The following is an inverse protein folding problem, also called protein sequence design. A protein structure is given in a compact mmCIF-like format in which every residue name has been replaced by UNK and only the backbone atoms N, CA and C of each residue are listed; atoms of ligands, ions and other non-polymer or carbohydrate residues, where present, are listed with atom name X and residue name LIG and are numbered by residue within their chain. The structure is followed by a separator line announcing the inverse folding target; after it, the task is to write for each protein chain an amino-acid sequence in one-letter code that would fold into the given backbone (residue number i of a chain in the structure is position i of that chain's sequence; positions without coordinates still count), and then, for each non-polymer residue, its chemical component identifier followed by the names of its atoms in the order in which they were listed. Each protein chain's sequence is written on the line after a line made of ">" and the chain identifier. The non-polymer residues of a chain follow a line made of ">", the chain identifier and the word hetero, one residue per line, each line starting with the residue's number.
data_IF_208892205888
#
_entry.id   IF_208892205888
#
_cell.length_a   1.000
_cell.length_b   1.000
_cell.length_c   1.000
_cell.angle_alpha   90.00
_cell.angle_beta   90.00
_cell.angle_gamma   90.00
#
_symmetry.space_group_name_H-M   'P 1'
#
loop_
_entity.id
_entity.type
_entity.pdbx_description
1 polymer ?
#
# COMPACT_ATOMS: atom_id res chain seq x y z
N UNK A 1 10.83 9.87 -16.06
CA UNK A 1 10.49 10.93 -14.57
C UNK A 1 11.10 9.33 -13.54
N UNK A 2 12.38 9.78 -12.66
CA UNK A 2 12.61 8.69 -12.08
C UNK A 2 11.44 8.72 -10.78
N UNK A 3 10.88 8.16 -10.37
CA UNK A 3 9.87 7.58 -9.22
C UNK A 3 10.45 7.56 -8.06
N UNK A 4 12.05 7.45 -8.10
CA UNK A 4 12.86 8.26 -6.59
C UNK A 4 12.59 8.83 -5.89
N UNK A 5 12.39 10.60 -6.42
CA UNK A 5 12.30 12.06 -5.79
C UNK A 5 10.73 11.79 -5.57
N UNK A 6 9.81 11.09 -5.79
CA UNK A 6 7.99 11.81 -5.88
C UNK A 6 7.54 11.55 -4.52
N UNK A 7 8.06 12.91 -3.83
CA UNK A 7 7.73 12.60 -2.30
C UNK A 7 5.87 12.66 -2.32
N UNK A 8 4.97 12.81 -3.12
CA UNK A 8 3.74 12.80 -3.34
C UNK A 8 3.57 11.11 -3.44
N UNK A 9 4.33 10.54 -4.61
CA UNK A 9 4.12 8.82 -4.25
C UNK A 9 4.69 7.99 -3.38
N UNK A 10 5.53 8.67 -2.71
CA UNK A 10 6.08 8.02 -1.55
C UNK A 10 5.31 7.66 -0.04
N UNK A 11 4.70 9.42 -0.09
CA UNK A 11 3.77 9.46 0.68
C UNK A 11 2.26 8.19 0.40
N UNK A 12 1.78 8.82 -0.59
CA UNK A 12 0.84 7.37 -1.31
C UNK A 12 0.85 6.38 -1.03
N UNK A 13 2.63 5.40 -1.21
CA UNK A 13 2.71 4.07 -0.84
C UNK A 13 2.52 3.79 0.75
N UNK A 14 3.10 4.78 1.56
CA UNK A 14 2.96 5.00 3.19
C UNK A 14 1.57 4.96 3.54
N UNK A 15 1.12 5.43 3.00
CA UNK A 15 -0.59 5.64 3.84
C UNK A 15 -1.29 4.27 3.41
N UNK A 16 -1.01 3.20 2.44
CA UNK A 16 -1.44 2.13 1.84
C UNK A 16 -0.95 1.06 2.43
N UNK A 17 0.01 1.27 3.13
CA UNK A 17 1.05 0.35 4.65
C UNK A 17 0.70 0.75 6.02
N UNK A 18 0.04 1.73 5.99
CA UNK A 18 -0.92 2.36 7.58
C UNK A 18 -2.32 1.67 7.16
N UNK A 19 -2.96 1.83 6.34
CA UNK A 19 -4.01 1.04 6.01
C UNK A 19 -4.08 -0.22 6.00
N UNK A 20 -3.14 -1.11 5.21
CA UNK A 20 -3.13 -2.47 5.59
C UNK A 20 -2.43 -3.15 7.01
N UNK A 21 -1.87 -2.14 7.70
CA UNK A 21 -1.46 -2.53 9.56
C UNK A 21 -2.72 -2.18 10.07
N UNK A 22 -3.95 -1.25 10.27
CA UNK A 22 -4.92 -0.98 10.43
C UNK A 22 -6.11 -1.96 9.89
N UNK A 23 -6.09 -2.70 8.73
CA UNK A 23 -6.76 -3.93 8.69
C UNK A 23 -6.50 -5.19 9.33
N UNK A 24 -5.47 -5.37 9.07
CA UNK A 24 -4.71 -6.49 9.66
C UNK A 24 -4.95 -6.44 11.26
N UNK A 25 -4.91 -5.42 12.12
CA UNK A 25 -5.01 -5.53 13.30
C UNK A 25 -6.80 -5.76 13.79
N UNK A 26 -7.14 -4.79 12.92
CA UNK A 26 -8.62 -4.62 13.15
C UNK A 26 -9.22 -6.10 12.85
N UNK A 27 -8.74 -6.76 11.74
CA UNK A 27 -9.08 -8.38 11.33
C UNK A 27 -8.75 -9.29 12.94
N UNK A 28 -7.28 -9.27 12.89
CA UNK A 28 -7.13 -10.15 14.41
C UNK A 28 -8.08 -9.72 15.27
N UNK A 29 -8.31 -8.75 15.83
CA UNK A 29 -9.14 -8.25 16.89
C UNK A 29 -10.65 -8.95 16.70
N UNK A 30 -11.44 -8.24 15.56
CA UNK A 30 -12.76 -9.22 15.57
C UNK A 30 -13.07 -10.12 14.74
N UNK A 31 -12.03 -10.72 13.43
CA UNK A 31 -12.03 -11.66 13.53
C UNK A 31 -13.10 -12.04 11.82
N UNK A 32 -12.86 -10.45 11.59
CA UNK A 32 -13.65 -10.24 10.26
C UNK A 32 -13.19 -9.18 9.29
N UNK A 33 -13.25 -9.91 7.65
CA UNK A 33 -12.34 -8.56 6.70
C UNK A 33 -14.16 -8.34 6.22
N UNK A 34 -13.96 -7.20 6.00
CA UNK A 34 -14.87 -6.22 5.60
C UNK A 34 -14.23 -5.94 3.82
N UNK A 35 -14.31 -6.55 2.30
CA UNK A 35 -13.34 -6.11 1.55
C UNK A 35 -13.62 -4.57 0.72
N UNK A 36 -14.86 -3.98 1.49
CA UNK A 36 -15.24 -2.53 0.70
C UNK A 36 -14.34 -1.47 1.26
N UNK A 37 -13.49 -1.56 2.11
CA UNK A 37 -12.83 -1.37 3.32
C UNK A 37 -11.25 -0.01 2.34
N UNK A 38 -11.08 -1.17 1.44
CA UNK A 38 -9.99 -0.69 0.46
C UNK A 38 -10.54 0.75 -0.52
N UNK A 39 -11.90 0.11 -0.39
CA UNK A 39 -12.83 1.08 -1.67
C UNK A 39 -12.76 2.76 -1.06
N UNK A 40 -13.49 2.38 0.28
CA UNK A 40 -13.83 3.92 1.11
C UNK A 40 -12.34 4.04 1.57
N UNK A 41 -11.78 3.67 2.03
CA UNK A 41 -9.96 4.27 2.52
C UNK A 41 -9.39 4.96 0.92
N UNK A 42 -9.68 4.47 0.10
CA UNK A 42 -9.28 5.25 -1.43
C UNK A 42 -9.96 6.42 -1.46
N UNK A 43 -11.69 6.32 -1.73
CA UNK A 43 -12.40 7.05 -1.73
C UNK A 43 -12.50 8.37 -0.75
N UNK A 44 -11.94 8.15 0.26
CA UNK A 44 -12.12 9.47 1.17
C UNK A 44 -10.52 10.03 1.77
N UNK A 45 -9.61 9.12 1.59
CA UNK A 45 -8.38 9.83 1.75
C UNK A 45 -7.05 9.69 0.26
N UNK A 46 -7.19 8.62 -0.94
CA UNK A 46 -6.44 9.19 -1.86
C UNK A 46 -7.15 9.78 -2.75
N UNK A 47 -8.87 9.57 -3.23
CA UNK A 47 -9.17 10.37 -4.46
C UNK A 47 -8.45 11.54 -4.93
N UNK A 48 -8.87 12.61 -3.93
CA UNK A 48 -8.49 13.65 -3.96
C UNK A 48 -6.83 14.18 -3.35
N UNK A 49 -6.05 13.58 -3.99
CA UNK A 49 -4.71 13.62 -3.96
C UNK A 49 -3.59 13.74 -5.31
N UNK A 50 -2.92 14.06 -5.48
CA UNK A 50 -2.45 14.11 -6.14
C UNK A 50 -2.22 12.68 -6.90
N UNK A 51 -1.74 12.29 -8.81
CA UNK A 51 -2.02 11.41 -9.40
C UNK A 51 -1.16 10.46 -9.05
N UNK A 52 0.51 11.05 -8.44
CA UNK A 52 1.64 10.17 -8.14
C UNK A 52 1.28 9.45 -6.73
N UNK A 53 0.50 10.16 -5.82
CA UNK A 53 0.10 9.92 -4.51
C UNK A 53 -0.99 8.82 -4.62
N UNK A 54 -2.30 8.93 -5.58
CA UNK A 54 -3.10 7.66 -6.38
C UNK A 54 -2.52 6.52 -6.61
N UNK A 55 -1.49 6.51 -7.52
CA UNK A 55 0.04 5.96 -8.19
C UNK A 55 0.55 5.13 -6.95
N UNK A 56 1.48 5.92 -6.11
CA UNK A 56 2.22 5.08 -4.96
C UNK A 56 1.09 4.19 -4.35
N UNK A 57 -0.03 4.25 -3.82
CA UNK A 57 -1.12 4.17 -2.53
C UNK A 57 -1.13 2.78 -3.95
N UNK A 58 -1.68 2.82 -4.73
CA UNK A 58 -2.18 1.58 -5.15
C UNK A 58 -1.36 0.41 -5.55
N UNK A 59 0.07 0.80 -6.04
CA UNK A 59 1.40 -0.05 -6.47
C UNK A 59 1.96 -0.88 -4.95
N UNK A 60 2.14 0.04 -4.17
CA UNK A 60 1.76 -0.52 -2.75
C UNK A 60 0.50 -1.45 -2.30
N UNK A 61 -0.63 -1.52 -2.71
CA UNK A 61 -1.55 -2.45 -2.46
C UNK A 61 -1.25 -3.49 -3.25
N UNK A 62 -0.85 -3.20 -4.61
CA UNK A 62 -0.83 -4.16 -5.49
C UNK A 62 0.51 -5.66 -5.34
N UNK A 63 1.69 -4.69 -4.65
CA UNK A 63 2.77 -5.54 -4.15
C UNK A 63 2.15 -6.34 -3.29
N UNK A 64 1.52 -5.70 -2.08
CA UNK A 64 0.80 -6.47 -0.53
C UNK A 64 0.31 -7.90 -1.43
N UNK A 65 -0.70 -7.91 -2.33
CA UNK A 65 -1.36 -8.50 -2.85
C UNK A 65 -0.45 -9.63 -3.45
N UNK A 66 0.37 -9.50 -4.63
CA UNK A 66 1.30 -10.09 -5.06
C UNK A 66 1.72 -11.03 -3.88
N UNK A 67 2.64 -10.28 -3.17
CA UNK A 67 3.56 -10.97 -2.12
C UNK A 67 2.39 -11.82 -1.49
N UNK A 68 1.68 -11.61 -1.01
CA UNK A 68 0.39 -12.27 -0.22
C UNK A 68 0.32 -13.93 -1.33
N UNK A 69 -0.05 -13.67 -2.35
CA UNK A 69 -0.55 -14.65 -3.69
C UNK A 69 0.84 -15.55 -3.76
N UNK A 70 1.78 -14.98 -3.69
CA UNK A 70 3.29 -15.33 -3.70
C UNK A 70 3.31 -16.91 -2.28
N UNK A 71 2.87 -16.08 -1.06
CA UNK A 71 2.58 -17.01 -0.01
C UNK A 71 4.48 -16.27 0.63
N UNK A 72 4.68 -15.09 0.18
CA UNK A 72 5.76 -14.40 0.80
C UNK A 72 5.38 -13.61 2.12
N UNK A 73 5.63 -14.07 3.18
CA UNK A 73 5.73 -13.43 4.61
C UNK A 73 5.48 -11.69 4.41
N UNK A 74 4.43 -10.82 4.54
CA UNK A 74 4.88 -9.50 4.30
C UNK A 74 4.74 -8.39 6.37
N UNK A 75 5.68 -8.21 6.72
CA UNK A 75 5.76 -7.70 7.75
C UNK A 75 5.56 -6.70 7.58
N UNK A 76 4.77 -5.85 7.52
CA UNK A 76 4.34 -4.22 7.44
C UNK A 76 4.56 -3.53 8.04
N UNK A 77 5.16 -3.72 9.47
CA UNK A 77 5.84 -2.58 10.59
C UNK A 77 7.10 -2.74 9.91
N UNK A 78 7.84 -3.52 9.35
CA UNK A 78 9.13 -4.37 8.80
C UNK A 78 9.43 -3.65 7.82
N UNK A 79 8.19 -3.82 6.58
CA UNK A 79 8.23 -3.86 5.06
C UNK A 79 9.09 -2.45 4.78
N UNK A 80 10.46 -3.08 3.91
CA UNK A 80 11.18 -1.76 3.22
C UNK A 80 10.75 -1.62 1.88
N UNK A 81 9.12 -1.34 2.08
CA UNK A 81 8.11 -1.12 0.90
C UNK A 81 9.20 0.57 -0.05
N UNK A 82 9.69 1.14 0.15
CA UNK A 82 10.26 1.94 -0.48
C UNK A 82 11.37 1.72 -1.45
N UNK A 83 12.74 0.17 -0.81
CA UNK A 83 13.27 -0.18 -1.03
C UNK A 83 13.00 -1.42 -2.53
N UNK A 84 11.54 -1.77 -2.77
CA UNK A 84 11.04 -2.58 -3.35
C UNK A 84 9.99 -1.86 -4.13
N UNK A 85 9.72 -0.99 -3.99
CA UNK A 85 9.11 -0.06 -4.99
C UNK A 85 10.23 0.89 -5.94
N UNK A 86 11.42 0.88 -5.27
CA UNK A 86 12.88 1.69 -6.04
C UNK A 86 13.08 0.30 -7.11
N UNK A 87 13.41 -0.85 -6.74
CA UNK A 87 13.62 -1.68 -7.47
C UNK A 87 12.94 -2.40 -8.27
N UNK A 88 11.30 -2.04 -8.63
CA UNK A 88 10.79 -2.79 -9.10
C UNK A 88 10.20 -2.13 -10.74
N UNK A 89 10.97 -1.26 -11.21
CA UNK A 89 10.89 -0.47 -12.15
C UNK A 89 12.10 -1.12 -13.52
N UNK A 90 12.28 -2.17 -13.45
CA UNK A 90 13.14 -2.53 -13.75
C UNK A 90 12.49 -4.21 -13.72
N UNK A 91 11.38 -4.26 -14.70
CA UNK A 91 11.08 -6.01 -15.25
C UNK A 91 9.80 -5.91 -16.25
#
# INVERSE_FOLDING_TARGET
>A
MTLENNRQYLAGALAARDFLRRTQSGMKLHQYFDPKLLRWEFQIHACEKSAEYQAGFLDAIGMYVMATLEGVPVDLYRWELLKKLRGGGDQ
#
